data_IF_992569401418
#
_entry.id   IF_992569401418
#
_cell.length_a   1.000
_cell.length_b   1.000
_cell.length_c   1.000
_cell.angle_alpha   90.00
_cell.angle_beta   90.00
_cell.angle_gamma   90.00
#
_symmetry.space_group_name_H-M   'P 1'
#
loop_
_entity.id
_entity.type
_entity.pdbx_description
1 polymer ?
#
# COMPACT_ATOMS: atom_id res chain seq x y z
N UNK A 1 37.36 -25.08 19.89
CA UNK A 1 38.38 -24.71 18.57
C UNK A 1 37.51 -23.88 17.57
N UNK A 2 38.05 -22.98 17.45
CA UNK A 2 37.44 -21.30 16.48
C UNK A 2 38.09 -21.61 15.04
N UNK A 3 37.51 -21.32 14.46
CA UNK A 3 37.57 -20.95 13.18
C UNK A 3 37.25 -19.30 12.28
N UNK A 4 38.44 -18.40 12.69
CA UNK A 4 38.05 -16.92 12.37
C UNK A 4 38.56 -16.93 10.87
N UNK A 5 38.20 -16.10 10.42
CA UNK A 5 38.77 -15.37 9.21
C UNK A 5 38.48 -15.79 7.71
N UNK A 6 37.60 -14.73 6.82
CA UNK A 6 38.28 -14.02 5.79
C UNK A 6 37.50 -12.97 5.79
N UNK A 7 38.66 -12.19 5.49
CA UNK A 7 38.08 -10.37 5.36
C UNK A 7 38.90 -9.94 4.12
N UNK A 8 38.02 -8.95 3.35
CA UNK A 8 38.10 -7.94 2.45
C UNK A 8 38.22 -8.21 0.61
N UNK A 9 37.73 -7.43 -0.01
CA UNK A 9 38.07 -6.09 -0.03
C UNK A 9 36.63 -5.27 -1.43
N UNK A 10 35.93 -4.25 -0.91
CA UNK A 10 35.35 -3.32 -2.04
C UNK A 10 36.59 -2.87 -3.26
N UNK A 11 35.61 -2.56 -4.21
CA UNK A 11 36.41 -2.05 -5.25
C UNK A 11 35.47 -1.50 -6.30
N UNK A 12 35.36 0.28 -5.82
CA UNK A 12 34.32 1.47 -6.45
C UNK A 12 34.99 1.72 -7.84
N UNK A 13 33.90 1.67 -9.23
CA UNK A 13 34.71 2.09 -10.39
C UNK A 13 33.42 3.31 -10.76
N UNK A 14 33.95 4.76 -10.85
CA UNK A 14 33.66 6.04 -11.23
C UNK A 14 34.15 5.72 -12.62
N UNK A 15 33.41 6.21 -13.38
CA UNK A 15 33.72 6.42 -15.05
C UNK A 15 32.93 7.72 -15.32
N UNK A 16 34.18 8.38 -16.00
CA UNK A 16 33.82 9.50 -16.31
C UNK A 16 32.65 9.64 -17.55
N UNK A 17 32.42 11.56 -17.47
CA UNK A 17 31.49 12.39 -18.13
C UNK A 17 32.34 12.67 -19.51
N UNK A 18 31.44 12.53 -20.53
CA UNK A 18 31.88 12.85 -21.92
C UNK A 18 30.93 14.09 -21.87
N UNK A 19 31.52 15.16 -22.59
CA UNK A 19 31.09 16.32 -23.49
C UNK A 19 31.63 16.36 -25.05
N UNK A 20 30.78 16.36 -25.81
CA UNK A 20 30.81 16.73 -27.25
C UNK A 20 29.71 17.44 -27.86
N UNK A 21 29.74 18.81 -28.31
CA UNK A 21 29.60 19.74 -29.08
C UNK A 21 29.40 18.99 -30.48
N UNK A 22 28.28 19.75 -31.05
CA UNK A 22 28.29 19.86 -32.54
C UNK A 22 26.84 20.27 -32.87
N UNK A 23 27.72 22.02 -33.19
CA UNK A 23 26.50 22.98 -33.80
C UNK A 23 27.05 22.61 -35.40
N UNK A 24 25.76 22.65 -35.92
CA UNK A 24 25.23 23.05 -37.49
C UNK A 24 24.27 22.78 -37.92
N UNK A 25 23.19 23.91 -38.47
CA UNK A 25 22.00 23.56 -39.44
C UNK A 25 21.44 25.01 -39.25
N UNK A 26 21.65 25.80 -39.92
CA UNK A 26 21.22 26.04 -41.78
C UNK A 26 19.73 26.54 -41.28
N UNK A 27 19.69 27.86 -41.60
CA UNK A 27 18.46 28.75 -41.87
C UNK A 27 18.12 28.45 -42.86
N UNK A 28 16.73 27.72 -42.97
CA UNK A 28 15.83 27.37 -44.27
C UNK A 28 14.27 27.64 -44.37
N UNK A 29 13.19 28.81 -44.07
CA UNK A 29 12.14 28.85 -44.21
C UNK A 29 12.04 28.30 -45.82
N UNK A 30 10.63 27.63 -45.64
CA UNK A 30 9.66 28.13 -46.69
C UNK A 30 8.47 27.99 -46.24
N UNK A 31 7.62 29.22 -46.87
CA UNK A 31 6.53 29.33 -46.80
C UNK A 31 5.41 28.36 -47.28
N UNK A 32 4.06 28.11 -46.75
CA UNK A 32 2.80 27.85 -47.63
C UNK A 32 2.32 26.44 -47.32
N UNK A 33 0.94 27.11 -46.48
CA UNK A 33 -0.49 25.91 -47.10
C UNK A 33 -0.77 23.95 -47.03
N UNK A 34 -1.02 24.12 -45.36
CA UNK A 34 -2.40 23.79 -45.38
C UNK A 34 -2.59 22.70 -45.84
N UNK A 35 -2.95 21.59 -44.41
CA UNK A 35 -4.26 20.61 -44.11
C UNK A 35 -3.67 20.76 -42.72
N UNK A 36 -4.96 20.89 -41.88
CA UNK A 36 -5.33 20.93 -40.50
C UNK A 36 -5.31 19.23 -40.62
N UNK A 37 -4.03 18.16 -40.52
CA UNK A 37 -3.91 17.10 -39.78
C UNK A 37 -3.75 17.28 -38.30
N UNK A 38 -4.77 17.14 -37.68
CA UNK A 38 -5.12 16.83 -36.28
C UNK A 38 -4.29 15.26 -36.08
N UNK A 39 -2.59 15.72 -35.62
CA UNK A 39 -2.34 14.70 -35.07
C UNK A 39 -3.21 14.62 -33.58
N UNK A 40 -3.11 13.00 -33.35
CA UNK A 40 -3.67 12.44 -32.40
C UNK A 40 -2.46 13.15 -31.11
N UNK A 41 -2.82 14.10 -30.35
CA UNK A 41 -2.59 14.48 -28.90
C UNK A 41 -2.22 13.13 -28.16
N UNK A 42 -0.85 12.79 -28.29
CA UNK A 42 0.22 11.79 -27.72
C UNK A 42 -0.16 11.95 -26.26
N UNK A 43 -1.29 11.66 -25.60
CA UNK A 43 -1.70 11.42 -24.16
C UNK A 43 -0.25 11.32 -23.30
N UNK A 44 0.57 12.25 -22.92
CA UNK A 44 0.86 12.20 -21.78
C UNK A 44 0.67 10.80 -20.99
N UNK A 45 1.00 9.70 -20.65
CA UNK A 45 0.78 8.23 -20.01
C UNK A 45 1.49 8.91 -18.81
N UNK A 46 1.01 10.05 -17.54
CA UNK A 46 1.30 10.29 -16.58
C UNK A 46 1.68 8.76 -15.90
N UNK A 47 2.70 8.19 -15.65
CA UNK A 47 2.93 6.99 -14.55
C UNK A 47 1.92 7.77 -13.40
N UNK A 48 1.48 6.60 -12.71
CA UNK A 48 0.62 6.61 -11.11
C UNK A 48 1.22 6.86 -10.44
N UNK A 49 1.43 8.02 -9.25
CA UNK A 49 2.00 8.09 -8.40
C UNK A 49 1.83 6.92 -7.44
N UNK A 50 2.99 7.02 -6.91
CA UNK A 50 2.90 5.96 -5.64
C UNK A 50 1.83 5.86 -5.02
N UNK A 51 1.24 4.56 -4.37
CA UNK A 51 0.25 4.76 -3.30
C UNK A 51 0.55 4.75 -1.86
N UNK A 52 -0.50 5.57 -1.58
CA UNK A 52 0.00 6.69 -0.01
C UNK A 52 -0.85 6.06 0.90
N UNK A 53 -0.59 6.33 2.30
CA UNK A 53 -1.38 5.28 3.22
C UNK A 53 -2.81 5.21 3.34
N UNK A 54 -2.94 7.19 3.38
CA UNK A 54 -4.50 7.19 3.41
C UNK A 54 -5.51 6.37 2.21
N UNK A 55 -4.43 6.86 0.78
CA UNK A 55 -5.30 6.31 -0.66
C UNK A 55 -4.82 4.71 -0.65
N UNK A 56 -4.18 4.08 0.28
CA UNK A 56 -4.60 2.44 0.48
C UNK A 56 -5.24 2.21 1.07
N UNK A 57 -5.52 2.52 2.63
CA UNK A 57 -6.86 2.85 3.37
C UNK A 57 -8.01 3.09 2.85
N UNK A 58 -8.20 4.45 2.43
CA UNK A 58 -9.57 4.46 1.81
C UNK A 58 -10.04 3.42 0.68
N UNK A 59 -9.35 3.28 -0.80
CA UNK A 59 -9.44 2.29 -1.15
C UNK A 59 -9.70 0.94 -0.98
N UNK A 60 -8.97 0.66 -0.10
CA UNK A 60 -9.45 -1.08 0.55
C UNK A 60 -10.50 -0.80 1.06
N UNK A 61 -11.20 0.19 1.58
CA UNK A 61 -12.17 0.32 2.97
C UNK A 61 -13.90 0.67 1.34
N UNK A 62 -13.22 1.16 0.83
CA UNK A 62 -14.60 1.04 -0.31
C UNK A 62 -14.27 -0.16 -1.09
N UNK A 63 -13.29 -1.31 -1.43
CA UNK A 63 -13.66 -2.01 -1.95
C UNK A 63 -13.86 -3.30 -1.04
N UNK A 64 -14.20 -3.16 0.33
CA UNK A 64 -14.62 -4.38 1.14
C UNK A 64 -16.41 -3.49 1.43
N UNK A 65 -16.47 -2.53 1.07
CA UNK A 65 -17.86 -2.34 1.19
C UNK A 65 -18.86 -2.73 -0.15
N UNK A 66 -17.85 -2.84 -1.37
CA UNK A 66 -18.20 -3.62 -2.45
C UNK A 66 -18.38 -4.46 -2.61
N UNK A 67 -17.56 -5.64 -2.02
CA UNK A 67 -17.11 -6.76 -2.24
C UNK A 67 -18.44 -7.99 -0.85
N UNK A 68 -19.45 -8.89 -1.73
CA UNK A 68 -19.95 -9.26 -0.83
C UNK A 68 -19.41 -10.86 -0.53
N UNK A 69 -18.52 -11.26 -1.13
CA UNK A 69 -17.46 -12.28 -0.37
C UNK A 69 -16.09 -12.24 -1.42
N UNK A 70 -15.43 -12.93 -0.25
CA UNK A 70 -14.11 -13.07 -0.69
C UNK A 70 -13.78 -13.61 -2.19
N UNK A 71 -14.32 -14.24 -2.43
CA UNK A 71 -14.26 -14.86 -3.96
C UNK A 71 -14.18 -13.85 -5.30
N UNK A 72 -15.04 -12.44 -4.52
CA UNK A 72 -14.59 -11.34 -5.32
C UNK A 72 -13.61 -10.75 -5.56
N UNK A 73 -12.89 -11.12 -4.07
CA UNK A 73 -11.18 -10.40 -4.27
C UNK A 73 -10.44 -11.22 -5.63
N UNK A 74 -10.31 -10.56 -6.71
CA UNK A 74 -9.89 -11.14 -8.36
C UNK A 74 -8.92 -9.88 -8.14
N UNK A 75 -7.36 -10.14 -9.12
CA UNK A 75 -6.84 -9.22 -9.50
C UNK A 75 -7.28 -7.93 -10.38
N UNK A 76 -7.99 -8.40 -11.08
CA UNK A 76 -9.04 -7.03 -11.97
C UNK A 76 -9.56 -6.49 -10.99
N UNK A 77 -10.41 -7.08 -10.24
CA UNK A 77 -11.43 -6.04 -8.80
C UNK A 77 -9.69 -5.10 -7.98
N UNK A 78 -8.78 -6.10 -7.36
CA UNK A 78 -7.65 -5.61 -6.96
C UNK A 78 -7.47 -4.25 -7.84
N UNK A 79 -7.08 -4.69 -8.59
CA UNK A 79 -6.62 -3.66 -9.62
C UNK A 79 -7.14 -2.17 -9.77
N UNK A 80 -8.74 -2.18 -10.41
CA UNK A 80 -9.63 -1.31 -9.87
C UNK A 80 -9.80 -0.51 -9.34
N UNK A 81 -9.95 -0.75 -8.02
CA UNK A 81 -9.85 -0.34 -6.62
C UNK A 81 -8.72 0.18 -6.58
N UNK A 82 -7.32 -0.19 -6.57
CA UNK A 82 -6.02 0.36 -6.49
C UNK A 82 -5.48 1.32 -7.45
N UNK A 83 -6.68 1.47 -8.82
CA UNK A 83 -6.39 2.34 -9.81
C UNK A 83 -4.67 2.24 -10.10
N UNK A 84 -4.23 0.95 -10.48
CA UNK A 84 -2.98 0.73 -10.69
C UNK A 84 -3.00 -0.91 -10.53
N UNK A 85 -2.08 -1.44 -11.63
CA UNK A 85 -1.73 -2.85 -12.17
C UNK A 85 -1.83 -3.61 -10.67
N UNK A 86 -1.95 -4.69 -10.48
CA UNK A 86 -1.84 -5.50 -9.36
C UNK A 86 -0.68 -6.43 -9.70
N UNK A 87 0.43 -6.58 -8.98
CA UNK A 87 1.33 -7.57 -9.39
C UNK A 87 1.20 -8.93 -9.26
N UNK A 88 1.64 -9.55 -10.25
CA UNK A 88 1.23 -11.02 -9.58
C UNK A 88 2.24 -12.30 -9.19
N UNK A 89 2.40 -12.35 -7.83
CA UNK A 89 3.69 -13.16 -7.38
C UNK A 89 3.32 -14.54 -7.56
N UNK A 90 2.30 -15.37 -7.79
CA UNK A 90 2.00 -16.70 -7.78
C UNK A 90 0.45 -17.09 -8.15
N UNK A 91 0.25 -18.13 -8.34
CA UNK A 91 -0.97 -18.63 -8.25
C UNK A 91 -2.06 -18.16 -6.99
N UNK A 92 -3.12 -17.70 -7.64
CA UNK A 92 -3.94 -16.89 -6.63
C UNK A 92 -3.08 -16.19 -5.59
N UNK A 93 -1.86 -15.59 -5.66
CA UNK A 93 -1.22 -15.01 -5.00
C UNK A 93 -1.24 -13.45 -5.80
N UNK A 94 -1.37 -12.21 -5.43
CA UNK A 94 -1.26 -11.29 -6.15
C UNK A 94 -1.42 -9.83 -5.17
N UNK A 95 -1.16 -8.62 -5.25
CA UNK A 95 -0.74 -7.44 -4.84
C UNK A 95 0.35 -6.08 -5.32
N UNK A 96 0.47 -5.62 -3.82
CA UNK A 96 1.52 -4.56 -3.87
C UNK A 96 2.17 -4.61 -3.03
N UNK A 97 3.73 -3.83 -2.81
CA UNK A 97 4.35 -3.54 -1.80
C UNK A 97 4.90 -2.47 -2.11
N UNK A 98 5.49 -1.39 -0.98
CA UNK A 98 5.98 -0.59 -1.45
C UNK A 98 6.54 0.41 -0.56
N UNK A 99 7.11 1.51 -0.44
CA UNK A 99 7.86 2.42 0.62
C UNK A 99 6.92 3.76 0.83
N UNK A 100 6.21 3.66 2.38
CA UNK A 100 5.66 4.92 2.63
C UNK A 100 6.39 6.33 2.89
N UNK A 101 7.21 5.96 3.86
CA UNK A 101 8.42 6.56 4.13
C UNK A 101 9.48 5.80 4.85
N UNK A 102 11.11 6.51 4.77
CA UNK A 102 11.87 5.93 4.95
C UNK A 102 11.71 4.70 6.30
N UNK A 103 10.35 4.80 7.51
CA UNK A 103 10.70 4.29 8.82
C UNK A 103 9.41 3.61 8.07
N UNK A 104 8.34 3.52 7.26
CA UNK A 104 6.97 2.59 6.51
C UNK A 104 7.12 2.54 5.72
N UNK A 105 6.64 0.98 5.44
CA UNK A 105 6.42 0.34 4.44
C UNK A 105 5.04 -0.34 4.23
N UNK A 106 4.64 -0.84 3.58
CA UNK A 106 3.29 -1.75 3.57
C UNK A 106 3.14 -3.00 2.25
N UNK A 107 2.15 -3.80 2.45
CA UNK A 107 2.08 -4.82 1.87
C UNK A 107 0.67 -4.80 1.31
N UNK A 108 -0.49 -4.93 0.30
CA UNK A 108 -1.74 -5.03 -0.04
C UNK A 108 -1.30 -6.37 -0.81
N UNK A 109 -1.84 -7.55 0.00
CA UNK A 109 -1.87 -8.81 -0.55
C UNK A 109 -3.83 -9.19 -0.75
N UNK A 110 -3.54 -10.33 -1.97
CA UNK A 110 -4.63 -11.62 -2.13
C UNK A 110 -3.94 -12.45 -1.79
N UNK A 111 -4.23 -13.77 -1.58
CA UNK A 111 -3.66 -15.17 -1.31
C UNK A 111 -4.75 -15.82 -0.95
N UNK A 112 -4.84 -17.16 -1.33
CA UNK A 112 -5.51 -18.40 -0.67
C UNK A 112 -4.95 -18.79 0.66
N UNK A 113 -5.44 -18.79 1.63
CA UNK A 113 -5.87 -19.38 2.90
C UNK A 113 -5.79 -20.50 2.97
N UNK A 114 -5.35 -21.79 2.53
CA UNK A 114 -6.18 -23.19 2.44
C UNK A 114 -7.75 -23.45 2.63
N UNK A 115 -7.83 -23.77 3.89
CA UNK A 115 -9.20 -24.18 3.73
C UNK A 115 -10.41 -23.02 3.96
N UNK A 116 -10.12 -21.71 4.41
CA UNK A 116 -10.52 -20.82 4.90
C UNK A 116 -10.21 -19.97 3.43
N UNK A 117 -10.28 -19.78 2.09
CA UNK A 117 -10.13 -19.54 0.72
C UNK A 117 -9.71 -18.43 0.94
N UNK A 118 -10.42 -17.30 -0.05
CA UNK A 118 -9.54 -16.24 -1.05
C UNK A 118 -9.47 -15.18 0.42
N UNK A 119 -8.23 -14.69 1.36
CA UNK A 119 -7.54 -13.59 2.08
C UNK A 119 -7.18 -12.52 1.36
N UNK A 120 -8.04 -11.53 1.77
CA UNK A 120 -6.95 -10.18 1.68
C UNK A 120 -6.09 -9.52 3.04
N UNK A 121 -4.82 -9.17 2.58
CA UNK A 121 -4.10 -8.84 4.11
C UNK A 121 -3.73 -7.57 3.52
N UNK A 122 -4.38 -6.46 4.26
CA UNK A 122 -3.17 -4.88 3.80
C UNK A 122 -2.40 -4.52 5.60
N UNK A 123 -1.02 -4.63 5.28
CA UNK A 123 -0.60 -4.67 6.65
C UNK A 123 0.89 -3.05 6.21
N UNK A 124 0.27 -2.26 6.88
CA UNK A 124 1.68 -1.54 7.29
C UNK A 124 2.73 -1.82 7.66
N UNK A 125 3.93 -1.74 7.36
CA UNK A 125 5.26 -2.54 8.00
C UNK A 125 5.90 -0.98 8.84
N UNK A 126 6.50 -1.19 9.89
CA UNK A 126 7.88 -0.32 10.46
C UNK A 126 8.71 -0.76 10.16
N UNK A 127 9.66 0.05 9.47
CA UNK A 127 10.89 -0.88 8.83
C UNK A 127 12.17 -0.06 8.79
N UNK A 128 11.31 1.10 10.32
CA UNK A 128 13.15 1.27 11.34
C UNK A 128 13.84 0.34 12.18
N UNK A 129 14.58 0.44 12.43
CA UNK A 129 15.28 -0.11 13.81
C UNK A 129 14.69 0.32 15.04
N UNK A 130 13.50 1.32 15.40
CA UNK A 130 13.09 1.72 16.32
C UNK A 130 11.69 1.25 16.11
N UNK A 131 11.13 0.06 17.04
CA UNK A 131 9.78 -0.46 17.13
C UNK A 131 8.76 0.33 17.35
N UNK A 132 9.23 1.80 18.41
CA UNK A 132 8.81 2.51 18.60
C UNK A 132 8.60 3.81 18.05
N UNK A 133 9.02 3.81 16.55
CA UNK A 133 8.66 5.02 15.50
C UNK A 133 6.85 5.24 15.86
N UNK A 134 7.05 6.25 15.34
CA UNK A 134 5.17 7.25 15.33
C UNK A 134 4.28 6.23 14.47
N UNK A 135 3.09 6.14 14.47
CA UNK A 135 2.44 5.99 13.11
C UNK A 135 1.70 7.20 12.74
N UNK A 136 1.82 8.08 12.96
CA UNK A 136 1.43 9.49 11.91
C UNK A 136 1.53 9.17 10.78
N UNK A 137 2.24 8.25 10.23
CA UNK A 137 2.31 8.38 8.44
C UNK A 137 1.21 7.39 8.22
N UNK A 138 0.82 6.42 8.72
CA UNK A 138 -0.42 5.72 8.38
C UNK A 138 -1.92 6.00 8.92
N UNK A 139 -1.57 7.43 10.14
CA UNK A 139 -2.74 7.48 10.72
C UNK A 139 -3.94 8.74 9.93
N UNK A 140 -3.74 8.85 8.84
CA UNK A 140 -4.84 10.14 8.02
C UNK A 140 -5.88 9.14 8.25
N UNK A 141 -5.84 7.79 7.82
CA UNK A 141 -7.25 7.37 8.27
C UNK A 141 -7.28 6.93 9.38
N UNK A 142 -8.09 7.09 10.75
CA UNK A 142 -7.71 6.37 12.00
C UNK A 142 -8.65 5.47 12.28
N UNK A 143 -8.42 4.81 13.50
CA UNK A 143 -9.16 3.38 13.61
C UNK A 143 -10.77 3.81 13.94
N UNK A 144 -11.09 4.73 14.31
CA UNK A 144 -12.66 5.34 14.44
C UNK A 144 -13.35 5.62 13.22
N UNK A 145 -12.55 6.15 12.22
CA UNK A 145 -13.26 6.71 10.88
C UNK A 145 -13.45 5.29 10.58
N UNK A 146 -12.46 4.62 10.05
CA UNK A 146 -12.65 3.10 9.60
C UNK A 146 -13.65 2.53 10.06
N UNK A 147 -13.86 1.88 11.63
CA UNK A 147 -14.76 1.33 12.03
C UNK A 147 -16.00 1.72 11.78
N UNK A 148 -16.55 3.40 11.77
CA UNK A 148 -17.80 3.63 11.81
C UNK A 148 -18.17 3.75 10.36
N UNK A 149 -17.11 3.64 9.70
CA UNK A 149 -17.49 3.01 7.68
C UNK A 149 -17.75 1.93 7.50
N UNK A 150 -17.30 1.06 8.69
CA UNK A 150 -18.14 -0.22 8.30
C UNK A 150 -18.67 -0.74 9.08
N UNK A 151 -19.26 -0.17 10.22
CA UNK A 151 -20.33 0.37 10.79
C UNK A 151 -21.54 0.38 10.25
N UNK A 152 -21.35 1.58 9.26
CA UNK A 152 -22.16 2.26 8.33
C UNK A 152 -22.42 1.19 7.08
N UNK A 153 -21.25 0.38 6.73
CA UNK A 153 -21.52 -0.66 5.62
C UNK A 153 -22.28 -1.80 6.25
N UNK A 154 -22.92 -1.80 7.40
CA UNK A 154 -23.55 -3.31 7.94
C UNK A 154 -23.19 -3.84 8.77
N UNK A 155 -21.41 -4.24 8.81
CA UNK A 155 -20.86 -4.41 9.65
C UNK A 155 -21.29 -4.85 11.08
N UNK A 156 -20.84 -5.59 11.61
CA UNK A 156 -20.95 -5.68 13.21
C UNK A 156 -19.95 -6.11 14.11
N UNK A 157 -19.69 -4.71 15.37
CA UNK A 157 -18.17 -4.80 15.51
C UNK A 157 -17.99 -6.07 16.64
N UNK A 158 -17.39 -6.64 16.83
CA UNK A 158 -16.48 -7.33 18.00
C UNK A 158 -15.16 -6.43 18.82
N UNK A 159 -14.87 -6.37 19.40
CA UNK A 159 -13.43 -5.96 20.28
C UNK A 159 -13.10 -7.79 20.96
N UNK A 160 -12.12 -8.46 19.88
CA UNK A 160 -11.46 -8.90 20.65
C UNK A 160 -10.15 -8.80 21.24
N UNK A 161 -10.38 -9.48 22.46
CA UNK A 161 -9.80 -9.39 23.75
C UNK A 161 -8.45 -10.45 24.36
N UNK A 162 -7.51 -10.05 24.65
CA UNK A 162 -6.49 -11.00 25.18
C UNK A 162 -6.33 -11.30 26.41
N UNK A 163 -5.10 -11.69 27.37
CA UNK A 163 -4.87 -11.82 28.34
C UNK A 163 -4.72 -10.41 28.88
N UNK A 164 -5.56 -10.21 30.25
CA UNK A 164 -5.56 -8.97 30.72
C UNK A 164 -6.12 -7.35 30.17
N UNK A 165 -7.11 -8.30 29.33
CA UNK A 165 -8.08 -7.68 28.79
C UNK A 165 -7.50 -6.37 27.85
N UNK A 166 -6.36 -7.11 27.22
CA UNK A 166 -5.89 -5.64 26.22
C UNK A 166 -6.58 -6.73 24.54
N UNK A 167 -6.74 -5.17 23.99
CA UNK A 167 -7.09 -5.42 22.48
C UNK A 167 -6.20 -5.94 21.95
N UNK A 168 -6.49 -7.10 20.96
CA UNK A 168 -6.00 -7.62 20.54
C UNK A 168 -6.10 -7.25 18.76
N UNK A 169 -7.58 -7.49 18.24
CA UNK A 169 -7.99 -6.84 17.46
C UNK A 169 -9.91 -6.55 17.46
N UNK A 170 -10.00 -5.55 16.54
CA UNK A 170 -11.71 -5.54 16.47
C UNK A 170 -11.65 -6.24 15.49
N UNK A 171 -12.86 -7.25 15.52
CA UNK A 171 -13.78 -8.01 14.25
C UNK A 171 -14.97 -7.04 13.73
N UNK A 172 -14.94 -7.17 12.98
CA UNK A 172 -15.87 -6.70 12.01
C UNK A 172 -16.64 -7.70 11.03
N UNK A 173 -18.26 -8.01 11.10
CA UNK A 173 -18.56 -9.31 10.65
C UNK A 173 -19.93 -9.05 10.01
N UNK A 174 -19.98 -8.98 8.78
CA UNK A 174 -21.93 -9.33 8.13
C UNK A 174 -21.49 -10.87 7.33
N UNK A 175 -22.82 -11.16 6.67
CA UNK A 175 -23.14 -12.38 5.58
C UNK A 175 -21.82 -12.42 4.96
N UNK A 176 -20.83 -13.66 4.88
CA UNK A 176 -19.43 -13.83 4.07
C UNK A 176 -18.53 -13.39 4.27
N UNK A 177 -18.32 -12.37 5.19
CA UNK A 177 -17.28 -11.25 5.09
C UNK A 177 -16.72 -11.22 6.52
N UNK A 178 -15.33 -11.38 7.26
CA UNK A 178 -15.25 -11.12 8.55
C UNK A 178 -14.19 -9.99 8.20
N UNK A 179 -13.93 -8.80 8.76
CA UNK A 179 -12.48 -8.01 8.90
C UNK A 179 -11.96 -7.94 9.68
N UNK A 180 -10.77 -8.36 10.43
CA UNK A 180 -9.86 -8.21 11.41
C UNK A 180 -9.53 -6.65 11.04
N UNK A 181 -9.31 -6.08 12.45
CA UNK A 181 -8.20 -4.97 12.12
C UNK A 181 -7.92 -4.38 13.62
N UNK A 182 -5.99 -5.01 13.39
CA UNK A 182 -5.27 -4.37 14.63
C UNK A 182 -4.88 -3.02 14.28
N UNK A 183 -5.05 -2.86 15.60
CA UNK A 183 -4.56 -0.99 15.62
C UNK A 183 -2.90 -0.50 16.39
N UNK A 184 -2.71 0.41 16.58
CA UNK A 184 -1.49 0.75 16.76
C UNK A 184 -1.47 1.70 17.55
N UNK A 185 -1.05 2.57 18.68
CA UNK A 185 -1.10 4.00 19.56
C UNK A 185 -0.44 4.59 18.40
N UNK A 186 -1.06 6.11 17.55
CA UNK A 186 -0.03 6.72 16.80
C UNK A 186 1.17 7.65 17.82
N UNK A 187 1.04 7.41 18.66
CA UNK A 187 2.20 7.89 19.49
C UNK A 187 2.36 6.50 20.69
N UNK A 188 3.57 5.92 20.72
CA UNK A 188 3.61 4.92 21.38
C UNK A 188 4.21 5.00 23.24
N UNK A 189 4.99 6.61 23.02
CA UNK A 189 5.28 7.58 24.12
C UNK A 189 4.19 8.50 25.12
N UNK A 190 3.12 8.58 24.26
CA UNK A 190 2.24 9.40 24.79
C UNK A 190 1.53 8.89 25.68
N UNK A 191 1.64 9.79 27.57
CA UNK A 191 0.65 10.03 28.81
C UNK A 191 -0.58 10.19 28.42
N UNK A 192 -1.30 9.25 28.96
CA UNK A 192 -2.89 9.64 29.26
C UNK A 192 -3.90 8.73 28.59
N UNK A 193 -4.93 8.75 28.89
CA UNK A 193 -6.15 7.93 28.94
C UNK A 193 -7.04 7.36 27.53
N UNK A 194 -6.37 8.63 26.40
CA UNK A 194 -6.97 7.81 25.39
C UNK A 194 -5.86 8.38 23.85
N UNK A 195 -5.52 6.67 23.76
CA UNK A 195 -4.54 7.17 22.32
C UNK A 195 -5.13 6.80 21.34
N UNK A 196 -5.24 8.40 20.13
CA UNK A 196 -5.62 7.96 19.23
C UNK A 196 -4.57 6.55 18.52
N UNK A 197 -5.66 5.98 17.85
CA UNK A 197 -5.45 4.62 17.20
C UNK A 197 -5.22 4.82 15.83
N UNK A 198 -3.85 4.17 14.77
CA UNK A 198 -3.94 4.02 13.46
C UNK A 198 -4.35 2.46 13.51
N UNK A 199 -5.10 2.36 12.13
CA UNK A 199 -5.08 0.82 11.62
C UNK A 199 -3.50 0.49 10.67
N UNK A 200 -2.98 -1.20 11.97
CA UNK A 200 -1.97 -1.23 11.27
C UNK A 200 -2.24 -2.17 10.48
N UNK A 201 -3.05 -3.48 10.50
CA UNK A 201 -3.34 -4.30 9.67
C UNK A 201 -5.02 -4.71 9.61
N UNK A 202 -5.15 -4.78 8.29
CA UNK A 202 -6.55 -5.18 7.93
C UNK A 202 -6.65 -6.49 7.26
N UNK A 203 -7.33 -7.46 7.84
CA UNK A 203 -7.70 -9.00 6.99
C UNK A 203 -8.78 -8.97 6.44
N UNK A 204 -9.15 -9.53 5.26
CA UNK A 204 -10.24 -9.50 5.03
C UNK A 204 -10.42 -10.93 4.73
N UNK A 205 -11.71 -11.64 5.44
CA UNK A 205 -11.83 -13.33 4.91
C UNK A 205 -13.15 -13.68 4.55
#
# INVERSE_FOLDING_TARGET
MPRYAFIRPCTIALSVATLCTSAHAADRTPTSQGTDTMAPAVSETTSPSPLNAEQLLSRLLDLIKATTSTRELTVERLSAAMQAPAQTFGPGHFGYGGTLTPEWGYGLEVKQDGAAGTRLDLNFINTSSDRKASAAAICHVDFNHFASALDAAGFKRETVRGEHGRVIYDRFDRPQLSIKVDTMPENPHALGDATHACVRLVTVQ
#
